data_IF_636246167967
#
_entry.id   IF_636246167967
#
_cell.length_a   1.000
_cell.length_b   1.000
_cell.length_c   1.000
_cell.angle_alpha   90.00
_cell.angle_beta   90.00
_cell.angle_gamma   90.00
#
_symmetry.space_group_name_H-M   'P 1'
#
loop_
_entity.id
_entity.type
_entity.pdbx_description
1 polymer ?
#
# COMPACT_ATOMS: atom_id res chain seq x y z
N UNK A 1 -3.48 -26.53 11.75
CA UNK A 1 -4.40 -26.19 11.57
C UNK A 1 -4.02 -24.42 12.00
N UNK A 2 -3.48 -23.68 10.17
CA UNK A 2 -3.38 -22.50 10.60
C UNK A 2 -4.59 -21.26 10.58
N UNK A 3 -5.13 -21.09 11.68
CA UNK A 3 -6.17 -20.29 12.39
C UNK A 3 -6.12 -18.75 11.39
N UNK A 4 -6.50 -18.77 10.70
CA UNK A 4 -6.77 -17.58 9.58
C UNK A 4 -7.44 -16.27 10.55
N UNK A 5 -6.32 -15.28 11.05
CA UNK A 5 -7.00 -14.65 12.17
C UNK A 5 -7.67 -13.42 11.42
N UNK A 6 -8.45 -13.29 11.39
CA UNK A 6 -9.46 -12.00 10.61
C UNK A 6 -8.60 -10.54 11.01
N UNK A 7 -7.75 -9.94 10.31
CA UNK A 7 -7.04 -8.51 10.99
C UNK A 7 -8.05 -7.87 10.21
N UNK A 8 -8.86 -7.02 11.00
CA UNK A 8 -9.92 -6.03 10.82
C UNK A 8 -9.26 -4.74 10.89
N UNK A 9 -9.73 -3.71 9.87
CA UNK A 9 -8.91 -2.20 9.32
C UNK A 9 -8.68 -1.81 10.92
N UNK A 10 -9.13 -1.82 12.27
CA UNK A 10 -9.13 -0.99 13.46
C UNK A 10 -7.64 -1.36 13.63
N UNK A 11 -6.78 -2.45 13.74
CA UNK A 11 -5.85 -2.76 14.46
C UNK A 11 -4.58 -2.37 13.97
N UNK A 12 -4.18 -1.51 12.94
CA UNK A 12 -3.07 -1.12 12.39
C UNK A 12 -2.73 0.51 13.09
N UNK A 13 -2.04 1.03 14.23
CA UNK A 13 -2.05 1.85 14.90
C UNK A 13 -1.45 3.16 13.75
N UNK A 14 -1.41 4.50 14.04
CA UNK A 14 -1.16 5.64 12.93
C UNK A 14 0.20 5.51 12.57
N UNK A 15 1.26 5.03 13.60
CA UNK A 15 2.71 4.98 13.77
C UNK A 15 3.17 3.82 12.86
N UNK A 16 2.11 2.60 13.03
CA UNK A 16 2.77 1.47 11.82
C UNK A 16 2.29 1.90 10.03
N UNK A 17 1.48 2.43 10.22
CA UNK A 17 0.70 2.69 8.90
C UNK A 17 2.22 3.98 8.12
N UNK A 18 2.36 4.80 9.19
CA UNK A 18 3.71 5.79 8.23
C UNK A 18 4.61 5.07 8.08
N UNK A 19 5.40 4.44 9.12
CA UNK A 19 6.17 3.34 9.04
C UNK A 19 6.20 2.28 7.82
N UNK A 20 5.07 1.66 7.14
CA UNK A 20 4.94 0.93 5.74
C UNK A 20 5.04 2.31 4.84
N UNK A 21 4.02 3.08 4.95
CA UNK A 21 4.71 4.03 3.52
C UNK A 21 5.80 4.42 3.57
N UNK A 22 6.72 5.05 4.35
CA UNK A 22 8.03 5.20 4.55
C UNK A 22 8.95 4.53 3.89
N UNK A 23 8.69 3.24 4.91
CA UNK A 23 9.72 1.96 3.99
C UNK A 23 9.85 1.88 2.07
N UNK A 24 8.15 1.79 1.89
CA UNK A 24 7.63 1.40 0.11
C UNK A 24 7.88 3.05 -0.50
N UNK A 25 7.87 3.96 0.54
CA UNK A 25 8.28 5.43 -0.61
C UNK A 25 10.13 5.60 -1.16
N UNK A 26 10.56 5.16 0.30
CA UNK A 26 12.25 4.34 0.12
C UNK A 26 12.80 3.47 -0.81
N UNK A 27 11.50 2.58 -1.21
CA UNK A 27 11.88 1.85 -2.25
C UNK A 27 12.79 0.39 -1.77
N UNK A 28 12.87 0.48 -0.15
CA UNK A 28 13.18 -0.89 0.69
C UNK A 28 12.41 -1.61 0.40
N UNK A 29 11.29 -1.70 0.04
CA UNK A 29 10.06 -2.99 0.02
C UNK A 29 8.82 -2.30 -1.01
N UNK A 30 8.54 -3.30 -1.82
CA UNK A 30 7.19 -2.96 -2.64
C UNK A 30 6.08 -2.92 -1.72
N UNK A 31 4.75 -2.17 -2.47
CA UNK A 31 3.34 -2.46 -1.27
C UNK A 31 3.22 -3.95 -0.77
N UNK A 32 3.91 -5.08 -2.07
CA UNK A 32 3.35 -6.63 -2.18
C UNK A 32 4.02 -7.17 -1.11
N UNK A 33 5.48 -6.49 -0.90
CA UNK A 33 6.53 -7.52 0.26
C UNK A 33 6.12 -6.78 1.43
N UNK A 34 5.57 -5.65 1.43
CA UNK A 34 4.90 -5.39 2.71
C UNK A 34 3.41 -5.70 3.23
N UNK A 35 2.83 -6.34 2.35
CA UNK A 35 1.92 -7.20 2.63
C UNK A 35 2.11 -8.54 3.18
N UNK A 36 3.19 -9.50 2.29
CA UNK A 36 3.60 -10.62 2.97
C UNK A 36 4.42 -10.32 4.37
N UNK A 37 5.07 -9.36 4.25
CA UNK A 37 6.07 -9.59 5.76
C UNK A 37 4.95 -9.17 6.83
N UNK A 38 3.91 -7.91 6.58
CA UNK A 38 2.97 -7.58 7.95
C UNK A 38 2.01 -8.24 7.83
N UNK A 39 1.99 -9.22 7.34
CA UNK A 39 0.45 -10.68 7.26
C UNK A 39 -0.62 -9.17 7.16
N UNK A 40 -0.88 -8.29 5.88
CA UNK A 40 -1.85 -7.16 5.88
C UNK A 40 -2.87 -8.10 4.61
N UNK A 41 -4.02 -8.60 5.34
CA UNK A 41 -4.46 -9.21 4.35
C UNK A 41 -5.39 -8.51 3.45
N UNK A 42 -5.51 -7.50 3.09
CA UNK A 42 -5.98 -6.72 2.41
C UNK A 42 -5.15 -6.10 1.06
N UNK A 43 -5.64 -6.42 0.04
CA UNK A 43 -4.84 -6.42 -1.30
C UNK A 43 -4.67 -4.99 -1.16
N UNK A 44 -5.67 -4.03 -1.09
CA UNK A 44 -5.16 -2.68 -1.43
C UNK A 44 -4.91 -1.96 -0.09
N UNK A 45 -5.08 -2.57 1.40
CA UNK A 45 -4.66 -1.62 2.07
C UNK A 45 -3.63 -0.77 2.61
N UNK A 46 -2.50 -1.13 1.61
CA UNK A 46 -1.22 -0.33 1.84
C UNK A 46 -0.93 0.36 0.75
N UNK A 47 -1.90 0.20 -0.19
CA UNK A 47 -2.61 1.28 -1.74
C UNK A 47 -2.91 2.22 -0.75
N UNK A 48 -3.93 1.79 -0.15
CA UNK A 48 -4.46 2.97 0.42
C UNK A 48 -4.26 3.99 1.49
N UNK A 49 -2.79 3.15 2.23
CA UNK A 49 -2.09 4.25 2.98
C UNK A 49 -1.56 4.84 2.37
N UNK A 50 -0.35 4.44 0.97
CA UNK A 50 0.26 5.37 0.90
C UNK A 50 -0.74 6.42 -0.13
N UNK A 51 -1.63 6.27 -0.20
CA UNK A 51 -2.67 7.64 -1.21
C UNK A 51 -3.03 8.32 -0.17
N UNK A 52 -3.29 7.70 1.13
CA UNK A 52 -3.69 8.90 2.16
C UNK A 52 -2.73 9.66 2.84
N UNK A 53 -1.57 8.71 3.10
CA UNK A 53 -0.19 9.33 3.77
C UNK A 53 1.03 9.36 2.96
N UNK A 54 0.89 8.89 1.69
CA UNK A 54 2.53 9.38 0.86
C UNK A 54 2.20 10.52 0.55
N UNK A 55 3.74 11.04 -0.05
CA UNK A 55 4.12 12.28 -0.55
C UNK A 55 4.13 12.12 -2.14
N UNK A 56 4.49 11.20 -2.38
CA UNK A 56 4.20 10.67 -4.06
C UNK A 56 2.78 11.25 -4.14
N UNK A 57 2.84 11.75 -5.71
CA UNK A 57 1.33 12.12 -5.59
C UNK A 57 0.41 11.44 -6.76
N UNK A 58 0.47 10.43 -6.16
CA UNK A 58 -0.52 9.04 -7.08
C UNK A 58 -1.84 9.58 -7.41
N UNK A 59 -2.60 10.65 -7.20
CA UNK A 59 -3.58 11.21 -7.94
C UNK A 59 -3.39 11.80 -8.88
N UNK A 60 -2.47 11.89 -9.18
CA UNK A 60 -2.19 12.09 -10.94
C UNK A 60 -2.50 11.39 -11.87
N UNK A 61 -3.80 11.08 -12.56
CA UNK A 61 -3.77 10.54 -13.63
C UNK A 61 -2.49 10.53 -14.82
N UNK A 62 -1.46 9.65 -14.46
CA UNK A 62 -0.70 9.93 -15.96
C UNK A 62 -1.16 10.45 -17.07
N UNK A 63 -1.00 11.49 -17.79
CA UNK A 63 -1.69 11.43 -19.06
C UNK A 63 -1.34 10.49 -20.14
N UNK A 64 -0.32 9.78 -20.22
CA UNK A 64 0.03 8.50 -20.55
C UNK A 64 -0.22 7.18 -20.87
N UNK A 65 -1.72 7.60 -21.50
CA UNK A 65 -2.26 6.23 -22.21
C UNK A 65 -3.22 6.49 -22.93
N UNK A 66 -2.77 7.81 -23.91
CA UNK A 66 -3.52 7.75 -25.04
C UNK A 66 -2.58 6.83 -26.54
N UNK A 67 -3.05 5.26 -25.86
CA UNK A 67 -2.86 4.70 -27.28
C UNK A 67 -3.46 5.23 -28.72
N UNK A 68 -2.03 6.29 -28.90
CA UNK A 68 -2.79 6.38 -30.51
C UNK A 68 -2.82 5.35 -31.29
N UNK A 69 -4.01 4.70 -31.69
CA UNK A 69 -4.05 3.63 -32.49
C UNK A 69 -4.03 4.04 -34.39
N UNK A 70 -2.75 3.96 -34.57
CA UNK A 70 -2.55 3.98 -36.59
C UNK A 70 -3.09 3.15 -36.94
#
# INVERSE_FOLDING_TARGET
MNQYVKRTQRDYPLSFKLAVVEQVEKGEMTYRQAQDRYGIQGRSTVLKWLRKFGQLDWLSPSPAKMYGVN
#
